data_IF_657138111002
#
_entry.id   IF_657138111002
#
_cell.length_a   1.000
_cell.length_b   1.000
_cell.length_c   1.000
_cell.angle_alpha   90.00
_cell.angle_beta   90.00
_cell.angle_gamma   90.00
#
_symmetry.space_group_name_H-M   'P 1'
#
loop_
_entity.id
_entity.type
_entity.pdbx_description
1 polymer ?
#
# COMPACT_ATOMS: atom_id res chain seq x y z
N UNK A 1 -60.49 -46.72 -2.51
CA UNK A 1 -60.31 -45.11 -2.78
C UNK A 1 -59.57 -44.48 -1.71
N UNK A 2 -59.02 -45.31 -0.78
CA UNK A 2 -58.48 -44.78 0.44
C UNK A 2 -56.89 -44.51 -0.04
N UNK A 3 -56.46 -45.41 -0.58
CA UNK A 3 -55.39 -45.93 -0.52
C UNK A 3 -54.07 -44.99 -1.59
N UNK A 4 -54.89 -44.62 -2.87
CA UNK A 4 -54.17 -43.73 -3.71
C UNK A 4 -54.63 -42.05 -3.59
N UNK A 5 -55.20 -41.29 -2.36
CA UNK A 5 -54.91 -40.45 -1.59
C UNK A 5 -54.24 -40.35 -1.02
N UNK A 6 -53.53 -41.19 -0.34
CA UNK A 6 -52.75 -41.05 0.57
C UNK A 6 -51.12 -40.81 -0.18
N UNK A 7 -51.00 -42.06 -0.80
CA UNK A 7 -49.66 -41.70 -2.25
C UNK A 7 -49.44 -40.73 -2.96
N UNK A 8 -50.80 -39.94 -3.09
CA UNK A 8 -50.92 -38.41 -3.67
C UNK A 8 -50.23 -37.43 -3.06
N UNK A 9 -50.78 -37.47 -1.54
CA UNK A 9 -50.05 -36.40 -0.60
C UNK A 9 -48.86 -36.80 -0.36
N UNK A 10 -48.31 -37.60 0.16
CA UNK A 10 -46.88 -38.06 0.17
C UNK A 10 -46.02 -37.38 -0.82
N UNK A 11 -46.48 -37.92 -1.93
CA UNK A 11 -45.28 -37.03 -3.23
C UNK A 11 -45.71 -35.59 -3.18
N UNK A 12 -46.69 -35.28 -2.65
CA UNK A 12 -47.10 -33.51 -2.82
C UNK A 12 -45.58 -33.18 -1.72
N UNK A 13 -45.88 -33.90 -0.28
CA UNK A 13 -44.98 -33.67 0.68
C UNK A 13 -43.74 -33.76 0.67
N UNK A 14 -43.25 -34.84 -0.33
CA UNK A 14 -41.56 -34.96 -1.00
C UNK A 14 -41.46 -33.81 -1.83
N UNK A 15 -41.76 -33.67 -2.77
CA UNK A 15 -42.15 -32.47 -3.64
C UNK A 15 -42.16 -30.98 -2.59
N UNK A 16 -42.66 -30.55 -1.98
CA UNK A 16 -42.24 -29.27 -0.98
C UNK A 16 -41.10 -29.25 -0.64
N UNK A 17 -40.51 -30.22 0.39
CA UNK A 17 -39.51 -31.15 0.65
C UNK A 17 -38.62 -30.50 -0.35
N UNK A 18 -38.30 -31.19 -1.34
CA UNK A 18 -37.15 -31.19 -2.32
C UNK A 18 -37.12 -29.42 -2.78
N UNK A 19 -38.52 -28.82 -3.30
CA UNK A 19 -38.47 -27.54 -3.29
C UNK A 19 -38.04 -26.46 -2.56
N UNK A 20 -38.25 -26.90 -1.08
CA UNK A 20 -37.54 -26.20 0.41
C UNK A 20 -35.85 -26.20 0.25
N UNK A 21 -35.66 -27.79 0.10
CA UNK A 21 -34.17 -27.59 0.08
C UNK A 21 -33.43 -26.96 -1.03
N UNK A 22 -33.59 -26.78 -2.28
CA UNK A 22 -33.58 -26.38 -3.63
C UNK A 22 -33.35 -25.17 -2.78
N UNK A 23 -34.53 -24.04 -2.55
CA UNK A 23 -34.73 -22.83 -2.24
C UNK A 23 -33.60 -22.42 -0.77
N UNK A 24 -33.38 -23.14 0.06
CA UNK A 24 -32.05 -23.22 1.28
C UNK A 24 -30.82 -23.13 0.31
N UNK A 25 -30.76 -23.94 -0.79
CA UNK A 25 -29.30 -23.67 -1.27
C UNK A 25 -29.47 -22.87 -2.48
N UNK A 26 -30.22 -21.92 -2.92
CA UNK A 26 -30.26 -21.03 -3.50
C UNK A 26 -29.71 -19.51 -3.24
N UNK A 27 -30.22 -19.55 -1.50
CA UNK A 27 -29.49 -18.73 -0.81
C UNK A 27 -28.74 -18.72 -0.12
N UNK A 28 -27.49 -19.63 -0.25
CA UNK A 28 -26.47 -19.55 0.43
C UNK A 28 -25.31 -19.26 -0.83
N UNK A 29 -25.87 -18.78 -1.88
CA UNK A 29 -24.81 -17.71 -3.03
C UNK A 29 -24.96 -16.25 -2.58
N UNK A 30 -24.67 -16.16 -1.11
CA UNK A 30 -24.30 -15.02 -0.81
C UNK A 30 -22.84 -14.86 -1.50
N UNK A 31 -22.54 -14.28 -2.41
CA UNK A 31 -21.29 -13.10 -2.29
C UNK A 31 -20.93 -12.68 -1.45
N UNK A 32 -20.26 -13.11 -0.58
CA UNK A 32 -19.76 -12.18 0.74
C UNK A 32 -19.10 -11.08 -0.12
N UNK A 33 -19.91 -9.88 -0.53
CA UNK A 33 -19.48 -8.28 0.04
C UNK A 33 -18.52 -8.22 1.09
N UNK A 34 -17.39 -8.63 0.46
CA UNK A 34 -16.51 -8.64 1.80
C UNK A 34 -16.25 -7.27 2.55
N UNK A 35 -16.50 -7.58 3.96
CA UNK A 35 -16.15 -6.03 5.18
C UNK A 35 -15.51 -4.81 4.27
N UNK A 36 -14.89 -4.84 3.02
CA UNK A 36 -14.14 -4.09 2.49
C UNK A 36 -14.40 -3.93 1.46
N UNK A 37 -15.87 -4.34 0.88
CA UNK A 37 -17.00 -3.91 -0.64
C UNK A 37 -17.87 -2.54 0.18
N UNK A 38 -17.28 -1.66 0.03
CA UNK A 38 -17.64 -0.40 0.32
C UNK A 38 -18.69 0.49 -0.76
N UNK A 39 -19.84 0.73 -0.54
CA UNK A 39 -20.29 2.12 -1.42
C UNK A 39 -19.34 3.77 -1.42
N UNK A 40 -18.49 4.10 -2.02
CA UNK A 40 -18.54 5.28 -1.84
C UNK A 40 -18.47 6.45 -2.68
N UNK A 41 -19.94 6.29 -3.80
CA UNK A 41 -20.51 7.07 -4.31
C UNK A 41 -20.71 8.76 -3.56
N UNK A 42 -21.51 8.59 -2.31
CA UNK A 42 -22.33 9.81 -1.79
C UNK A 42 -20.63 10.26 -1.06
N UNK A 43 -19.77 9.86 -0.66
CA UNK A 43 -18.23 10.17 -0.55
C UNK A 43 -18.21 11.63 -1.65
N UNK A 44 -17.91 12.70 -1.37
CA UNK A 44 -17.80 13.89 -1.54
C UNK A 44 -16.54 14.31 -1.40
N UNK A 45 -15.34 14.83 -1.93
CA UNK A 45 -14.44 15.17 -1.41
C UNK A 45 -13.85 16.13 -2.74
N UNK A 46 -13.19 17.20 -2.95
CA UNK A 46 -12.63 17.90 -4.15
C UNK A 46 -11.41 17.41 -4.50
N UNK A 47 -11.50 16.48 -5.76
CA UNK A 47 -11.02 15.86 -6.89
C UNK A 47 -9.18 16.63 -7.12
N UNK A 48 -8.38 15.40 -6.48
CA UNK A 48 -6.79 15.48 -6.15
C UNK A 48 -6.68 16.26 -7.61
N UNK A 49 -6.08 17.30 -7.24
CA UNK A 49 -4.97 17.84 -8.50
C UNK A 49 -3.35 18.02 -8.33
N UNK A 50 -2.72 17.35 -8.79
CA UNK A 50 -1.41 16.92 -8.94
C UNK A 50 -0.04 18.38 -9.24
N UNK A 51 0.08 19.14 -8.61
CA UNK A 51 0.91 20.19 -8.67
C UNK A 51 2.23 20.42 -9.09
N UNK A 52 2.80 20.27 -10.08
CA UNK A 52 3.55 19.88 -10.93
C UNK A 52 5.14 20.79 -10.88
N UNK A 53 5.27 20.82 -9.37
CA UNK A 53 6.63 21.23 -9.19
C UNK A 53 8.20 21.08 -10.13
N UNK A 54 8.11 19.70 -9.98
CA UNK A 54 9.59 19.47 -10.80
C UNK A 54 9.77 19.59 -12.35
N UNK A 55 8.59 19.72 -12.89
CA UNK A 55 8.10 19.98 -14.07
C UNK A 55 8.22 21.51 -14.07
N UNK A 56 7.70 22.36 -13.65
CA UNK A 56 8.34 23.95 -13.65
C UNK A 56 9.30 24.70 -12.95
N UNK A 57 9.66 23.49 -12.32
CA UNK A 57 11.22 24.01 -11.35
C UNK A 57 12.62 23.65 -12.38
N UNK A 58 12.50 22.49 -13.57
CA UNK A 58 13.30 22.43 -14.34
C UNK A 58 13.37 22.96 -16.28
N UNK A 59 12.08 24.11 -16.13
CA UNK A 59 11.77 24.68 -16.98
C UNK A 59 12.07 26.38 -17.17
N UNK A 60 12.38 26.31 -15.83
CA UNK A 60 12.55 28.07 -15.60
C UNK A 60 13.44 28.40 -16.59
N UNK A 61 13.90 29.67 -16.75
CA UNK A 61 14.66 30.56 -17.27
C UNK A 61 16.02 30.36 -16.09
N UNK A 62 17.13 29.87 -16.93
CA UNK A 62 18.53 29.58 -15.75
C UNK A 62 18.96 30.90 -15.38
N UNK A 63 19.14 31.81 -16.76
CA UNK A 63 19.97 33.05 -16.80
C UNK A 63 19.48 34.06 -15.34
N UNK A 64 18.13 33.79 -14.85
CA UNK A 64 17.20 34.90 -14.47
C UNK A 64 16.80 34.42 -13.41
N UNK A 65 17.63 32.95 -12.81
CA UNK A 65 16.84 32.00 -11.97
C UNK A 65 16.41 32.63 -10.47
N UNK A 66 16.81 33.91 -9.98
CA UNK A 66 16.09 34.77 -8.69
C UNK A 66 15.15 35.08 -9.19
N UNK A 67 14.59 35.59 -10.10
CA UNK A 67 13.11 36.46 -10.79
C UNK A 67 12.14 34.98 -10.88
N UNK A 68 13.11 33.60 -11.80
CA UNK A 68 11.84 32.93 -11.48
C UNK A 68 11.38 32.14 -10.48
N UNK A 69 12.50 32.16 -9.92
CA UNK A 69 12.03 31.57 -8.42
C UNK A 69 11.21 32.18 -7.36
N UNK A 70 10.91 33.73 -7.92
CA UNK A 70 9.74 34.34 -7.25
C UNK A 70 8.90 34.76 -7.78
N UNK A 71 9.03 34.08 -9.34
CA UNK A 71 7.21 33.56 -9.58
C UNK A 71 6.85 32.13 -9.23
N UNK A 72 7.66 31.47 -9.13
CA UNK A 72 6.95 29.96 -8.71
C UNK A 72 7.15 29.85 -7.30
N UNK A 73 7.73 30.73 -6.38
CA UNK A 73 7.10 31.26 -5.05
C UNK A 73 5.77 31.35 -4.82
N UNK A 74 5.12 31.77 -5.64
CA UNK A 74 3.58 32.12 -5.04
C UNK A 74 2.86 30.78 -5.82
N UNK A 75 3.44 29.82 -6.70
CA UNK A 75 2.62 28.99 -7.22
C UNK A 75 3.23 27.79 -6.16
N UNK A 76 4.62 27.59 -5.75
CA UNK A 76 4.60 26.43 -4.82
C UNK A 76 5.18 27.14 -3.43
N UNK A 77 4.68 27.90 -3.07
CA UNK A 77 5.17 28.42 -1.71
C UNK A 77 6.06 27.39 -0.41
N UNK A 78 5.63 26.08 -0.53
CA UNK A 78 6.31 24.91 0.57
C UNK A 78 7.66 24.46 0.11
N UNK A 79 8.26 24.84 -1.64
CA UNK A 79 9.16 24.68 -1.64
C UNK A 79 10.06 25.46 -1.72
N UNK A 80 9.41 26.99 -2.23
CA UNK A 80 10.37 28.05 -2.29
C UNK A 80 10.27 28.65 -0.88
N UNK A 81 11.11 28.82 0.04
CA UNK A 81 10.84 29.42 1.48
C UNK A 81 11.06 31.06 0.92
N UNK A 82 10.70 31.89 2.22
CA UNK A 82 10.66 33.78 1.69
C UNK A 82 11.63 34.13 1.55
N UNK A 83 12.80 33.47 1.90
CA UNK A 83 14.05 34.01 1.84
C UNK A 83 14.83 33.65 0.63
N UNK A 84 14.45 34.65 -0.88
CA UNK A 84 15.00 34.47 -2.15
C UNK A 84 16.24 34.94 -1.89
N UNK A 85 16.97 35.42 -0.76
CA UNK A 85 17.75 36.95 -0.64
C UNK A 85 19.42 35.68 -0.43
N UNK A 86 19.06 34.66 0.26
CA UNK A 86 20.53 33.79 0.68
C UNK A 86 20.83 33.12 -0.45
N UNK A 87 21.77 33.70 -1.10
CA UNK A 87 23.21 33.27 -1.91
C UNK A 87 23.35 31.35 -1.85
N UNK A 88 23.08 30.75 -0.88
CA UNK A 88 23.71 29.30 -0.77
C UNK A 88 22.24 28.31 -0.99
N UNK A 89 21.52 28.96 -0.59
CA UNK A 89 19.88 28.58 -1.10
C UNK A 89 19.94 28.89 -2.42
N UNK A 90 20.19 29.96 -3.29
CA UNK A 90 20.04 29.97 -4.73
C UNK A 90 21.40 29.10 -5.41
N UNK A 91 22.48 29.68 -4.69
CA UNK A 91 23.80 28.20 -5.77
C UNK A 91 23.48 26.53 -5.42
N UNK A 92 22.58 26.13 -4.44
CA UNK A 92 22.26 24.97 -4.57
C UNK A 92 20.94 24.74 -5.49
N UNK A 93 20.20 25.30 -5.56
CA UNK A 93 18.98 25.25 -6.53
C UNK A 93 19.75 25.30 -7.98
N UNK A 94 20.49 26.39 -8.03
CA UNK A 94 21.12 26.63 -9.52
C UNK A 94 22.21 25.51 -9.67
N UNK A 95 22.90 24.44 -8.82
CA UNK A 95 23.57 23.42 -8.92
C UNK A 95 22.70 22.74 -9.11
N UNK A 96 20.89 21.99 -8.74
CA UNK A 96 20.49 21.00 -8.70
C UNK A 96 20.00 20.86 -9.88
N UNK A 97 19.49 22.31 -10.78
CA UNK A 97 18.98 22.09 -11.83
C UNK A 97 19.66 22.50 -12.92
N UNK A 98 20.93 22.02 -13.01
CA UNK A 98 21.78 22.39 -13.61
C UNK A 98 22.83 20.84 -13.84
N UNK A 99 22.69 20.10 -12.76
CA UNK A 99 22.73 18.74 -13.05
C UNK A 99 22.49 18.04 -14.25
N UNK A 100 23.25 17.55 -15.15
CA UNK A 100 22.96 16.84 -16.35
C UNK A 100 22.12 15.56 -16.22
N UNK A 101 22.20 14.94 -15.09
CA UNK A 101 21.84 13.66 -14.58
C UNK A 101 20.71 13.91 -14.00
N UNK A 102 19.96 15.25 -13.29
CA UNK A 102 18.87 15.60 -13.24
C UNK A 102 18.05 16.36 -14.30
N UNK A 103 18.55 16.80 -14.80
CA UNK A 103 17.95 17.56 -16.16
C UNK A 103 17.49 15.88 -16.79
N UNK A 104 18.28 14.89 -17.34
CA UNK A 104 17.76 14.12 -17.63
C UNK A 104 16.75 12.99 -17.25
N UNK A 105 17.06 13.21 -16.21
CA UNK A 105 15.59 12.91 -15.24
C UNK A 105 14.30 13.27 -15.33
N UNK A 106 14.31 14.72 -14.95
CA UNK A 106 13.11 15.68 -15.46
C UNK A 106 12.75 15.56 -16.61
N UNK A 107 13.47 15.42 -17.58
CA UNK A 107 13.05 15.13 -19.47
C UNK A 107 12.28 13.65 -19.38
N UNK A 108 12.93 12.48 -18.82
CA UNK A 108 12.59 11.32 -18.38
C UNK A 108 11.14 11.41 -18.19
N UNK A 109 11.17 12.27 -16.71
CA UNK A 109 9.51 11.78 -16.12
C UNK A 109 8.76 12.82 -16.60
N UNK A 110 9.22 13.90 -17.68
CA UNK A 110 7.97 14.49 -18.64
C UNK A 110 7.47 14.08 -19.82
N UNK A 111 8.64 12.55 -20.58
CA UNK A 111 7.49 11.88 -20.72
C UNK A 111 7.26 10.88 -20.81
N UNK A 112 7.62 10.21 -19.85
CA UNK A 112 6.83 8.94 -18.80
C UNK A 112 5.41 9.43 -18.15
N UNK A 113 5.77 10.67 -17.93
CA UNK A 113 4.17 11.43 -17.39
C UNK A 113 3.95 12.67 -18.06
N UNK A 114 3.47 12.65 -18.76
CA UNK A 114 3.21 13.68 -19.92
C UNK A 114 1.86 14.68 -19.38
N UNK A 115 1.57 13.43 -18.54
CA UNK A 115 -0.02 14.07 -17.70
C UNK A 115 0.09 13.36 -16.08
N UNK A 116 -0.83 13.53 -15.43
CA UNK A 116 -0.87 13.12 -14.30
C UNK A 116 -2.46 12.74 -13.73
N UNK A 117 -3.72 13.00 -14.49
CA UNK A 117 -4.85 12.41 -14.80
C UNK A 117 -4.75 11.51 -14.44
N UNK A 118 -4.31 10.27 -14.54
CA UNK A 118 -4.91 8.95 -13.62
C UNK A 118 -4.08 8.58 -12.58
N UNK A 119 -3.28 9.22 -12.06
CA UNK A 119 -2.70 9.44 -10.58
C UNK A 119 -4.18 10.70 -9.66
N UNK A 120 -4.36 11.51 -10.56
CA UNK A 120 -5.62 12.38 -9.56
C UNK A 120 -6.72 11.77 -9.68
N UNK A 121 -7.27 10.66 -10.16
CA UNK A 121 -8.06 9.95 -10.29
C UNK A 121 -8.54 8.89 -9.03
N UNK A 122 -6.76 8.02 -9.75
CA UNK A 122 -6.81 6.82 -8.53
C UNK A 122 -6.38 7.65 -7.25
N UNK A 123 -5.68 8.10 -6.78
CA UNK A 123 -5.42 9.45 -5.31
C UNK A 123 -7.12 10.01 -5.09
N UNK A 124 -7.67 9.79 -5.95
CA UNK A 124 -8.93 10.87 -5.26
C UNK A 124 -9.94 9.76 -4.99
N UNK A 125 -9.76 8.22 -5.99
CA UNK A 125 -10.48 7.57 -5.23
C UNK A 125 -10.11 6.92 -4.17
N UNK A 126 -8.75 6.71 -3.85
CA UNK A 126 -8.11 6.46 -2.48
C UNK A 126 -8.76 7.51 -1.83
N UNK A 127 -8.91 8.83 -1.60
CA UNK A 127 -9.01 9.54 -0.50
C UNK A 127 -10.52 9.15 -0.09
N UNK A 128 -10.74 8.74 -1.26
CA UNK A 128 -12.81 8.46 -0.99
C UNK A 128 -12.71 7.67 0.21
N UNK A 129 -12.04 6.38 0.10
CA UNK A 129 -11.84 5.51 0.98
C UNK A 129 -11.69 6.05 2.16
N UNK A 130 -10.37 6.57 2.49
CA UNK A 130 -10.12 7.41 3.54
C UNK A 130 -11.41 8.29 4.13
N UNK A 131 -11.78 8.71 3.86
CA UNK A 131 -12.65 9.79 3.96
C UNK A 131 -14.02 9.04 4.65
N UNK A 132 -14.10 7.91 3.85
CA UNK A 132 -15.53 7.01 5.04
C UNK A 132 -15.10 6.45 5.69
N UNK A 133 -13.47 5.74 5.98
CA UNK A 133 -13.31 5.10 7.21
C UNK A 133 -12.92 5.97 8.19
N UNK A 134 -12.12 7.45 8.11
CA UNK A 134 -12.16 8.20 8.80
C UNK A 134 -12.75 9.59 8.60
N UNK A 135 -13.62 9.75 8.77
CA UNK A 135 -14.73 10.65 8.25
C UNK A 135 -13.67 12.51 8.33
N UNK A 136 -12.82 12.46 9.41
CA UNK A 136 -12.18 13.91 10.13
C UNK A 136 -10.79 14.35 8.95
N UNK A 137 -10.59 13.00 7.75
CA UNK A 137 -9.20 12.74 6.73
C UNK A 137 -9.57 13.90 5.88
N UNK A 138 -8.78 14.72 5.92
CA UNK A 138 -8.81 16.22 4.93
C UNK A 138 -8.01 15.49 3.80
N UNK A 139 -8.04 15.94 2.50
CA UNK A 139 -7.25 15.63 1.56
C UNK A 139 -5.77 16.07 1.20
N UNK A 140 -4.48 15.79 1.45
CA UNK A 140 -3.42 16.66 1.40
C UNK A 140 -3.17 17.51 0.26
N UNK A 141 -2.67 18.74 0.15
CA UNK A 141 -2.02 19.01 -0.96
C UNK A 141 -0.96 18.18 -1.44
N UNK A 142 -1.62 17.76 -3.00
CA UNK A 142 -0.26 16.92 -3.71
C UNK A 142 0.36 17.49 -4.83
N UNK A 143 1.73 17.53 -4.37
CA UNK A 143 3.06 17.67 -5.65
C UNK A 143 3.76 16.92 -6.07
N UNK A 144 4.39 17.31 -7.67
CA UNK A 144 5.50 16.23 -7.99
C UNK A 144 6.62 17.23 -8.25
N UNK A 145 7.44 15.85 -7.70
CA UNK A 145 8.98 16.78 -7.40
C UNK A 145 9.86 16.11 -8.46
N UNK A 146 11.19 16.11 -8.54
CA UNK A 146 12.38 15.35 -8.76
C UNK A 146 13.11 15.59 -7.84
N UNK A 147 13.35 14.34 -6.81
CA UNK A 147 13.99 14.14 -5.67
C UNK A 147 15.81 13.81 -5.97
N UNK A 148 16.23 14.06 -6.95
CA UNK A 148 17.46 13.71 -7.17
C UNK A 148 17.82 11.95 -6.53
N UNK A 149 17.34 11.24 -6.79
CA UNK A 149 16.77 9.43 -6.64
C UNK A 149 16.72 9.32 -5.19
N UNK A 150 16.65 10.24 -4.73
CA UNK A 150 15.87 9.73 -3.13
C UNK A 150 15.45 8.58 -3.12
N UNK A 151 15.74 7.39 -2.87
CA UNK A 151 15.24 6.05 -2.92
C UNK A 151 14.69 5.45 -1.47
N UNK A 152 15.43 6.25 -0.57
CA UNK A 152 14.66 6.12 0.65
C UNK A 152 13.29 6.93 1.06
N UNK A 153 13.24 7.91 0.56
CA UNK A 153 11.55 8.72 0.96
C UNK A 153 11.02 9.10 -0.70
N UNK A 154 10.74 8.11 -1.59
CA UNK A 154 10.09 8.55 -2.70
C UNK A 154 8.28 8.88 -2.68
N UNK A 155 7.77 9.02 -1.76
CA UNK A 155 7.02 9.78 -0.85
C UNK A 155 7.14 10.12 0.27
N UNK A 156 6.68 11.59 0.58
CA UNK A 156 6.65 12.75 1.60
C UNK A 156 5.17 12.92 1.79
N UNK A 157 4.49 12.88 3.83
CA UNK A 157 3.17 13.22 3.83
C UNK A 157 3.35 13.47 5.13
N UNK A 158 2.77 14.56 5.66
CA UNK A 158 2.73 15.26 7.06
C UNK A 158 1.36 15.52 7.09
N UNK A 159 0.52 14.95 6.91
CA UNK A 159 -0.95 15.16 7.00
C UNK A 159 -1.67 16.39 6.08
N UNK A 160 -0.97 17.31 5.55
CA UNK A 160 -1.25 18.07 4.76
C UNK A 160 -0.85 18.19 3.19
N UNK A 161 0.28 17.94 3.55
CA UNK A 161 1.09 17.72 1.94
C UNK A 161 1.70 16.27 1.63
N UNK A 162 1.42 16.25 0.62
CA UNK A 162 1.95 15.37 0.04
C UNK A 162 2.71 15.23 -1.09
N UNK A 163 4.35 14.98 -1.23
CA UNK A 163 5.38 15.18 -2.59
C UNK A 163 5.18 13.99 -2.82
N UNK A 164 5.73 13.53 -4.28
CA UNK A 164 5.66 12.46 -4.98
C UNK A 164 7.09 12.56 -5.98
N UNK A 165 7.89 11.54 -5.50
CA UNK A 165 9.12 12.11 -6.33
C UNK A 165 9.22 10.98 -7.72
N UNK A 166 8.61 11.91 -8.58
CA UNK A 166 8.50 11.22 -10.14
C UNK A 166 9.69 10.71 -10.21
N UNK A 167 10.73 10.99 -10.30
CA UNK A 167 12.11 10.32 -10.38
C UNK A 167 12.48 8.88 -10.23
N UNK A 168 11.58 8.53 -9.11
CA UNK A 168 11.72 6.96 -8.35
C UNK A 168 10.72 6.08 -9.36
N UNK A 169 9.86 6.77 -10.00
CA UNK A 169 8.93 6.17 -10.59
C UNK A 169 9.10 5.79 -12.06
N UNK A 170 10.49 5.76 -12.89
CA UNK A 170 10.78 5.41 -14.47
C UNK A 170 10.81 4.52 -14.75
N UNK A 171 10.29 3.42 -14.36
CA UNK A 171 10.44 1.71 -14.16
C UNK A 171 11.97 1.28 -13.84
N UNK A 172 11.46 0.01 -13.97
CA UNK A 172 13.30 -0.92 -13.53
C UNK A 172 14.27 -0.65 -14.50
N UNK A 173 13.92 -0.32 -15.89
CA UNK A 173 14.92 -0.76 -16.58
C UNK A 173 15.57 0.63 -17.13
N UNK A 174 14.86 1.68 -16.59
CA UNK A 174 16.36 3.05 -16.18
C UNK A 174 17.93 3.14 -15.75
N UNK A 175 18.37 2.88 -16.16
CA UNK A 175 19.66 2.67 -16.17
C UNK A 175 20.48 3.44 -15.23
N UNK A 176 19.78 4.76 -14.86
CA UNK A 176 20.89 5.36 -13.93
C UNK A 176 20.33 4.85 -12.41
N UNK A 177 19.21 4.26 -12.02
CA UNK A 177 18.95 3.89 -10.74
C UNK A 177 20.34 2.65 -10.37
N UNK A 178 20.78 1.82 -11.39
CA UNK A 178 21.72 1.03 -11.50
C UNK A 178 22.91 1.61 -11.20
N UNK A 179 23.47 2.70 -11.87
CA UNK A 179 24.94 3.63 -11.79
C UNK A 179 24.73 4.09 -10.49
N UNK A 180 23.67 4.13 -9.69
CA UNK A 180 23.41 5.05 -8.68
C UNK A 180 23.69 4.17 -7.33
N UNK A 181 23.82 1.91 -7.84
CA UNK A 181 24.15 1.58 -6.57
C UNK A 181 22.95 1.02 -6.06
N UNK A 182 22.13 1.51 -6.66
CA UNK A 182 20.51 1.25 -6.17
C UNK A 182 20.57 -0.17 -6.20
N UNK A 183 20.27 -1.34 -5.10
CA UNK A 183 19.65 -2.81 -5.04
C UNK A 183 19.36 -3.32 -6.61
N UNK A 184 19.14 -4.28 -7.16
CA UNK A 184 17.85 -4.39 -8.10
C UNK A 184 16.36 -5.03 -7.16
N UNK A 185 17.15 -5.38 -6.26
CA UNK A 185 15.43 -6.08 -5.77
C UNK A 185 14.65 -5.17 -5.04
N UNK A 186 15.28 -3.26 -5.23
CA UNK A 186 14.40 -1.95 -5.03
C UNK A 186 14.33 -1.54 -6.40
N UNK A 187 14.82 -1.50 -7.21
CA UNK A 187 14.91 -0.71 -8.43
C UNK A 187 13.49 -1.56 -9.61
N UNK A 188 13.55 -2.67 -9.38
CA UNK A 188 12.23 -3.73 -9.58
C UNK A 188 10.72 -3.25 -9.04
N UNK A 189 10.47 -2.06 -8.17
CA UNK A 189 9.71 -1.84 -7.48
C UNK A 189 9.23 0.36 -8.04
N UNK A 190 10.18 0.06 -8.80
CA UNK A 190 10.13 1.78 -9.07
C UNK A 190 9.45 1.81 -10.79
N UNK A 191 8.26 1.46 -10.60
CA UNK A 191 7.21 1.44 -11.64
C UNK A 191 5.87 2.20 -11.06
N UNK A 192 5.02 2.44 -12.27
CA UNK A 192 4.35 4.17 -11.88
C UNK A 192 3.34 3.36 -11.49
N UNK A 193 2.86 1.94 -11.39
CA UNK A 193 1.77 1.36 -10.45
C UNK A 193 1.98 0.96 -9.20
N UNK A 194 3.09 1.22 -8.56
CA UNK A 194 3.43 1.65 -7.12
C UNK A 194 2.95 2.80 -6.49
N UNK A 195 3.10 3.83 -7.45
CA UNK A 195 3.02 5.09 -6.64
C UNK A 195 1.89 5.37 -5.78
N UNK A 196 0.47 5.08 -5.99
CA UNK A 196 -0.75 5.42 -5.07
C UNK A 196 -0.78 4.45 -3.84
N UNK A 197 -0.29 3.16 -4.43
CA UNK A 197 0.34 2.21 -3.19
C UNK A 197 1.00 2.85 -2.19
N UNK A 198 1.75 3.31 -2.46
CA UNK A 198 3.24 3.90 -1.79
C UNK A 198 2.75 5.40 -1.00
N UNK A 199 1.88 5.98 -1.89
CA UNK A 199 0.96 7.33 -1.07
C UNK A 199 0.06 7.07 0.23
N UNK A 200 -0.50 5.71 -0.31
CA UNK A 200 -1.46 5.22 0.92
C UNK A 200 -0.53 4.49 1.74
N UNK A 201 0.38 4.07 1.60
CA UNK A 201 1.29 3.09 2.73
C UNK A 201 1.84 4.41 3.45
N UNK A 202 2.42 5.37 2.65
CA UNK A 202 2.83 6.74 4.04
C UNK A 202 1.93 7.42 4.65
N UNK A 203 0.59 7.26 4.20
CA UNK A 203 -0.72 7.49 4.88
C UNK A 203 -0.56 6.88 6.13
N UNK A 204 -0.56 5.83 5.98
CA UNK A 204 -1.16 4.26 6.86
C UNK A 204 0.53 4.33 8.31
N UNK A 205 1.64 4.79 7.79
CA UNK A 205 2.98 4.95 8.73
C UNK A 205 2.17 6.19 9.66
N UNK A 206 2.00 7.34 9.21
CA UNK A 206 1.79 8.41 9.51
C UNK A 206 0.34 8.57 10.62
N UNK A 207 -0.41 7.57 9.77
CA UNK A 207 -1.58 7.43 10.97
C UNK A 207 -1.46 7.11 12.33
N UNK A 208 -0.48 5.96 11.95
CA UNK A 208 -0.39 4.95 13.14
C UNK A 208 0.67 5.12 13.88
N UNK A 209 1.71 6.10 13.38
CA UNK A 209 2.91 6.18 14.12
C UNK A 209 3.71 5.36 13.96
N UNK A 210 5.19 5.77 14.96
CA UNK A 210 6.84 4.39 15.11
C UNK A 210 5.87 3.64 16.23
N UNK A 211 5.57 3.02 16.00
CA UNK A 211 5.36 1.88 16.95
C UNK A 211 6.03 0.27 17.12
N UNK A 212 7.26 0.15 16.48
CA UNK A 212 8.39 -0.72 16.20
C UNK A 212 9.32 -1.15 17.63
N UNK A 213 9.59 0.05 18.17
CA UNK A 213 10.66 -0.13 19.45
C UNK A 213 9.65 -1.38 20.23
N UNK A 214 10.99 -2.11 21.04
CA UNK A 214 10.97 -3.25 22.13
C UNK A 214 9.77 -4.35 21.66
N UNK A 215 9.22 -4.77 20.58
CA UNK A 215 8.44 -5.98 20.36
C UNK A 215 9.21 -7.11 19.76
N UNK A 216 8.19 -7.93 20.11
CA UNK A 216 8.71 -9.22 19.55
C UNK A 216 8.45 -9.46 17.93
N UNK A 217 8.49 -10.59 17.43
CA UNK A 217 8.32 -10.91 15.72
C UNK A 217 6.87 -10.60 15.60
N UNK A 218 5.60 -11.56 16.49
CA UNK A 218 4.64 -11.57 16.30
C UNK A 218 3.98 -10.16 16.70
N UNK A 219 4.50 -9.22 17.55
CA UNK A 219 4.13 -7.87 17.08
C UNK A 219 4.50 -6.80 15.95
N UNK A 220 5.63 -7.31 15.38
CA UNK A 220 6.07 -6.44 14.44
C UNK A 220 5.13 -7.39 12.75
N UNK A 221 5.04 -8.38 12.70
CA UNK A 221 3.83 -9.23 11.57
C UNK A 221 2.69 -8.18 11.59
N UNK A 222 1.94 -8.48 13.08
CA UNK A 222 0.34 -7.97 13.14
C UNK A 222 0.77 -6.61 12.73
N UNK A 223 1.67 -5.59 12.97
CA UNK A 223 1.66 -4.33 12.58
C UNK A 223 2.47 -4.03 10.99
N UNK A 224 3.02 -4.93 10.56
CA UNK A 224 3.24 -4.55 8.95
C UNK A 224 1.94 -5.22 8.50
N UNK A 225 1.54 -6.33 8.95
CA UNK A 225 0.16 -6.87 8.50
C UNK A 225 -1.26 -5.80 8.24
N UNK A 226 -1.42 -5.35 9.83
CA UNK A 226 -2.83 -3.97 9.75
C UNK A 226 -1.99 -3.14 8.87
N UNK A 227 -0.53 -2.33 8.07
CA UNK A 227 -0.41 -1.84 7.09
C UNK A 227 -0.89 -2.20 5.88
N UNK A 228 -0.51 -3.70 5.87
CA UNK A 228 -0.99 -3.77 4.12
C UNK A 228 -3.07 -4.37 4.21
N UNK A 229 -3.50 -4.47 5.32
CA UNK A 229 -5.00 -4.54 5.50
C UNK A 229 -5.36 -3.20 5.21
N UNK A 230 -5.19 -2.49 6.04
CA UNK A 230 -5.51 -0.60 5.33
C UNK A 230 -5.04 -0.29 3.78
N UNK A 231 -4.12 -0.96 3.14
CA UNK A 231 -4.21 -0.80 2.03
C UNK A 231 -4.93 -1.96 1.20
N UNK A 232 -5.44 -2.87 1.69
CA UNK A 232 -6.83 -3.80 1.50
C UNK A 232 -8.14 -2.40 1.30
N UNK A 233 -8.05 -2.02 2.96
CA UNK A 233 -9.45 -1.03 2.83
C UNK A 233 -9.39 -0.08 1.89
N UNK A 234 -8.30 0.71 1.71
CA UNK A 234 -8.43 1.96 1.13
C UNK A 234 -7.94 1.68 -0.77
N UNK A 235 -7.81 0.79 -0.93
CA UNK A 235 -7.40 0.39 -2.37
C UNK A 235 -7.98 -1.06 -2.90
N UNK A 236 -9.13 -1.32 -2.93
CA UNK A 236 -9.42 -2.94 -2.43
C UNK A 236 -9.69 -3.16 -4.66
N UNK A 237 -9.31 -2.25 -5.40
CA UNK A 237 -9.03 -2.95 -7.02
C UNK A 237 -8.04 -2.75 -7.06
N UNK A 238 -7.07 -2.66 -6.19
CA UNK A 238 -5.60 -3.11 -6.31
C UNK A 238 -4.72 -4.47 -5.68
N UNK A 239 -4.36 -5.50 -6.62
CA UNK A 239 -3.92 -6.29 -6.87
C UNK A 239 -2.80 -7.03 -5.42
N UNK A 240 -3.04 -7.65 -4.57
CA UNK A 240 -2.06 -8.14 -3.10
C UNK A 240 -0.74 -7.86 -3.69
N UNK A 241 -0.60 -8.16 -5.14
CA UNK A 241 0.94 -8.28 -5.64
C UNK A 241 1.28 -6.95 -5.27
N UNK A 242 0.83 -6.19 -5.70
CA UNK A 242 1.21 -4.48 -5.76
C UNK A 242 1.07 -4.12 -3.89
N UNK A 243 0.12 -4.45 -3.51
CA UNK A 243 0.18 -4.30 -2.18
C UNK A 243 1.01 -4.52 -1.39
N UNK A 244 1.62 -5.86 -1.62
CA UNK A 244 3.49 -6.23 -0.85
C UNK A 244 4.41 -5.94 -1.30
N UNK A 245 4.41 -5.20 -2.76
CA UNK A 245 5.34 -5.32 -3.97
C UNK A 245 5.66 -6.80 -4.16
N UNK A 246 5.32 -7.83 -4.14
CA UNK A 246 5.70 -8.87 -4.84
C UNK A 246 5.84 -9.05 -6.69
N UNK A 247 6.36 -9.74 -7.50
CA UNK A 247 6.66 -10.40 -8.29
C UNK A 247 5.61 -10.95 -8.34
N UNK A 248 5.23 -11.65 -9.60
CA UNK A 248 4.22 -12.94 -9.51
C UNK A 248 4.60 -13.92 -9.28
N UNK A 249 5.86 -14.38 -9.57
CA UNK A 249 6.32 -16.49 -9.02
C UNK A 249 6.63 -15.59 -7.68
N UNK A 250 7.17 -14.37 -6.87
CA UNK A 250 6.93 -14.15 -5.31
C UNK A 250 5.65 -14.56 -4.58
N UNK A 251 4.72 -14.06 -4.87
CA UNK A 251 3.15 -14.33 -4.95
C UNK A 251 2.85 -15.35 -4.84
N UNK A 252 3.48 -16.23 -6.04
CA UNK A 252 2.73 -17.51 -6.33
C UNK A 252 3.51 -18.35 -4.79
N UNK A 253 5.28 -18.07 -4.88
CA UNK A 253 5.88 -18.80 -3.68
C UNK A 253 5.30 -18.95 -2.37
N UNK A 254 5.21 -17.53 -2.32
CA UNK A 254 4.48 -17.00 -0.73
C UNK A 254 3.19 -18.23 -0.47
N UNK A 255 2.23 -17.96 -1.40
CA UNK A 255 0.74 -18.77 -1.30
C UNK A 255 1.05 -20.50 -0.98
N UNK A 256 1.71 -20.67 -2.25
CA UNK A 256 2.34 -22.24 -2.44
C UNK A 256 2.80 -22.97 -0.79
N UNK A 257 3.78 -21.69 -0.10
CA UNK A 257 4.70 -22.45 0.78
C UNK A 257 3.66 -22.13 2.18
N UNK A 258 2.76 -21.10 2.28
CA UNK A 258 1.96 -20.86 3.48
C UNK A 258 1.99 -21.73 4.97
N UNK A 259 1.91 -22.64 4.43
CA UNK A 259 1.92 -23.93 5.62
C UNK A 259 3.02 -24.01 6.05
N UNK A 260 4.30 -24.20 5.05
CA UNK A 260 5.41 -24.72 5.58
C UNK A 260 6.35 -23.24 6.29
N UNK A 261 5.75 -22.45 5.59
CA UNK A 261 5.98 -21.02 6.36
C UNK A 261 5.76 -20.81 8.18
N UNK A 262 4.70 -21.29 8.28
CA UNK A 262 3.23 -21.22 9.32
C UNK A 262 4.45 -22.16 10.33
N UNK A 263 4.42 -23.75 10.06
CA UNK A 263 5.24 -24.41 10.86
C UNK A 263 6.62 -23.92 11.08
N UNK A 264 7.58 -23.66 9.98
CA UNK A 264 8.49 -23.06 10.93
C UNK A 264 8.27 -22.02 11.46
N UNK A 265 7.98 -21.35 11.64
CA UNK A 265 7.36 -19.78 12.61
C UNK A 265 7.37 -20.58 14.14
N UNK A 266 6.34 -21.47 13.96
CA UNK A 266 5.67 -22.36 15.17
C UNK A 266 6.98 -23.30 15.84
N UNK A 267 7.55 -23.74 14.92
CA UNK A 267 8.47 -25.05 15.32
C UNK A 267 9.73 -24.31 15.96
N UNK A 268 10.11 -23.08 15.36
CA UNK A 268 11.37 -22.47 15.91
C UNK A 268 10.65 -21.64 16.75
N UNK A 269 10.07 -21.45 17.50
CA UNK A 269 9.57 -20.54 18.38
C UNK A 269 9.94 -18.92 18.12
N UNK A 270 9.29 -18.96 16.73
CA UNK A 270 9.72 -16.99 16.16
C UNK A 270 9.07 -16.17 16.61
N UNK A 271 8.17 -16.47 17.29
CA UNK A 271 6.61 -15.45 17.13
C UNK A 271 7.25 -14.47 18.21
N UNK A 272 7.47 -14.95 19.40
CA UNK A 272 8.15 -14.35 20.81
C UNK A 272 9.43 -14.12 20.94
N UNK A 273 10.03 -14.51 19.86
CA UNK A 273 11.73 -13.81 19.88
C UNK A 273 11.44 -11.84 18.99
N UNK A 274 12.68 -11.68 20.42
CA UNK A 274 13.25 -10.38 20.23
C UNK A 274 14.58 -9.96 19.68
N UNK A 275 15.37 -11.25 19.13
CA UNK A 275 16.26 -11.32 18.28
C UNK A 275 16.08 -10.24 16.70
N UNK A 276 17.08 -9.24 16.65
CA UNK A 276 17.21 -8.46 15.44
C UNK A 276 17.54 -9.52 14.22
N UNK A 277 18.49 -10.58 14.56
CA UNK A 277 18.56 -11.15 13.17
C UNK A 277 17.25 -11.89 12.84
N UNK A 278 16.47 -12.13 13.83
CA UNK A 278 15.52 -12.80 13.15
C UNK A 278 14.31 -12.27 12.34
N UNK A 279 14.20 -10.54 12.85
CA UNK A 279 13.59 -9.55 12.37
C UNK A 279 14.17 -9.22 11.60
N UNK A 280 15.44 -8.92 10.62
CA UNK A 280 16.25 -8.41 9.94
C UNK A 280 15.45 -9.51 8.83
N UNK A 281 15.79 -10.66 9.10
CA UNK A 281 15.75 -11.99 7.84
C UNK A 281 14.33 -12.05 7.75
N UNK A 282 13.16 -11.76 8.75
CA UNK A 282 11.71 -12.16 8.05
C UNK A 282 11.09 -10.86 7.21
N UNK A 283 11.49 -9.47 8.08
CA UNK A 283 10.56 -8.66 8.18
C UNK A 283 11.06 -7.64 6.85
N UNK A 284 12.83 -7.38 7.25
CA UNK A 284 13.25 -6.41 6.20
C UNK A 284 13.40 -6.58 4.59
N UNK A 285 13.30 -5.65 4.47
CA UNK A 285 13.36 -5.73 2.50
C UNK A 285 14.93 -5.94 2.15
N UNK A 286 14.95 -7.36 1.23
CA UNK A 286 16.01 -7.91 1.17
C UNK A 286 15.55 -8.08 -0.43
N UNK A 287 16.54 -9.29 -1.18
CA UNK A 287 15.78 -10.10 -2.26
C UNK A 287 15.38 -11.02 -2.19
N UNK A 288 15.49 -12.10 -0.93
CA UNK A 288 15.04 -12.81 -0.49
C UNK A 288 14.40 -13.16 0.99
N UNK A 289 13.70 -14.23 1.67
CA UNK A 289 14.07 -14.19 3.07
C UNK A 289 15.17 -15.71 3.18
N UNK A 290 15.94 -15.20 3.76
CA UNK A 290 17.11 -16.18 3.91
C UNK A 290 16.90 -17.73 4.82
N UNK A 291 16.15 -18.22 5.89
CA UNK A 291 15.62 -19.03 6.28
C UNK A 291 14.71 -20.08 5.03
N UNK A 292 13.84 -19.29 3.85
CA UNK A 292 13.60 -20.13 2.75
C UNK A 292 14.84 -20.03 1.31
N UNK A 293 16.01 -19.51 1.54
CA UNK A 293 16.16 -19.65 0.00
C UNK A 293 15.91 -18.26 -1.29
N UNK A 294 17.02 -18.26 -2.23
CA UNK A 294 16.36 -17.30 -3.40
C UNK A 294 15.69 -17.26 -3.62
N UNK A 295 14.57 -18.45 -3.69
CA UNK A 295 13.23 -18.38 -4.92
C UNK A 295 12.24 -18.39 -3.49
N UNK A 296 12.62 -17.81 -2.51
CA UNK A 296 11.58 -16.93 -1.51
C UNK A 296 11.33 -15.88 -1.85
N UNK A 297 9.91 -15.29 -1.64
CA UNK A 297 9.67 -13.63 -1.54
C UNK A 297 10.74 -12.98 -0.43
N UNK A 298 11.08 -11.68 -0.37
CA UNK A 298 11.83 -11.24 0.98
C UNK A 298 10.21 -10.37 1.93
N UNK A 299 10.19 -10.54 2.94
CA UNK A 299 9.36 -10.06 3.97
C UNK A 299 8.26 -10.65 4.42
N UNK A 300 8.74 -12.26 4.26
CA UNK A 300 7.54 -13.10 4.59
C UNK A 300 6.58 -13.17 5.48
N UNK A 301 7.57 -12.39 7.06
CA UNK A 301 7.09 -12.25 8.27
C UNK A 301 5.51 -11.33 7.85
N UNK A 302 5.92 -10.25 7.10
CA UNK A 302 4.74 -9.19 6.47
C UNK A 302 3.61 -10.17 6.07
N UNK A 303 4.03 -10.92 4.87
CA UNK A 303 3.24 -11.66 4.31
C UNK A 303 2.07 -12.62 5.47
N UNK A 304 2.99 -13.54 6.41
CA UNK A 304 2.17 -14.39 7.44
C UNK A 304 1.22 -13.54 7.89
N UNK A 305 2.03 -11.97 8.71
CA UNK A 305 1.29 -11.17 9.70
C UNK A 305 -0.39 -10.36 8.45
N UNK A 306 0.02 -10.18 7.60
CA UNK A 306 -1.67 -9.99 6.47
C UNK A 306 -2.40 -11.15 6.63
N UNK A 307 -1.64 -12.39 6.63
CA UNK A 307 -2.93 -13.38 6.53
C UNK A 307 -3.60 -13.30 7.78
N UNK A 308 -3.18 -13.36 9.27
CA UNK A 308 -3.13 -13.08 10.79
C UNK A 308 -4.36 -12.12 10.92
N UNK A 309 -4.22 -10.99 9.82
CA UNK A 309 -5.15 -9.51 10.18
C UNK A 309 -6.10 -9.85 9.31
N UNK A 310 -5.68 -10.38 8.25
CA UNK A 310 -7.21 -10.58 7.54
C UNK A 310 -8.40 -11.81 8.19
N UNK A 311 -7.50 -12.73 8.46
CA UNK A 311 -8.59 -13.58 9.18
C UNK A 311 -9.32 -13.28 10.20
N UNK A 312 -8.57 -11.97 11.45
CA UNK A 312 -8.89 -11.79 12.39
C UNK A 312 -10.03 -10.59 12.48
N UNK A 313 -10.28 -9.84 11.24
CA UNK A 313 -10.98 -9.05 10.45
C UNK A 313 -12.27 -10.03 10.29
N UNK A 314 -12.02 -10.95 9.18
CA UNK A 314 -13.13 -12.02 8.78
C UNK A 314 -13.92 -12.66 10.19
N UNK A 315 -13.32 -13.05 11.08
CA UNK A 315 -13.79 -13.75 12.34
C UNK A 315 -14.59 -12.75 13.44
N UNK A 316 -13.70 -11.09 12.98
CA UNK A 316 -14.70 -10.67 14.14
C UNK A 316 -15.30 -9.29 13.21
N UNK A 317 -16.50 -9.32 12.89
CA UNK A 317 -16.96 -8.35 11.81
C UNK A 317 -17.50 -6.93 12.54
N UNK A 318 -17.87 -7.00 14.10
CA UNK A 318 -17.56 -5.60 14.23
C UNK A 318 -16.69 -5.11 14.70
N UNK A 319 -15.14 -5.34 15.03
CA UNK A 319 -14.33 -4.63 14.32
C UNK A 319 -13.51 -3.39 13.62
N UNK A 320 -13.72 -2.58 13.69
CA UNK A 320 -13.70 -1.13 12.29
C UNK A 320 -12.33 -1.17 12.44
N UNK A 321 -11.90 -0.51 10.89
CA UNK A 321 -10.79 -0.73 10.30
C UNK A 321 -9.85 0.16 11.49
N UNK A 322 -10.52 1.62 11.92
CA UNK A 322 -10.06 2.30 13.22
C UNK A 322 -9.64 1.86 14.71
N UNK A 323 -10.48 0.75 15.13
CA UNK A 323 -10.03 -0.16 16.00
C UNK A 323 -9.15 -1.19 15.83
N UNK A 324 -8.77 -1.84 14.41
CA UNK A 324 -7.89 -2.40 14.08
C UNK A 324 -6.60 -1.59 14.18
N UNK A 325 -6.39 -0.42 14.07
CA UNK A 325 -5.22 0.23 13.89
C UNK A 325 -5.15 0.73 15.37
N UNK A 326 -6.12 1.09 16.34
CA UNK A 326 -5.59 1.48 17.40
C UNK A 326 -5.51 0.21 18.76
N UNK A 327 -5.27 -1.28 18.27
CA UNK A 327 -5.68 -2.62 18.78
C UNK A 327 -3.81 -2.71 19.08
N UNK A 328 -3.20 -2.83 20.35
CA UNK A 328 -1.99 -2.68 20.69
C UNK A 328 -1.58 -4.50 21.13
N UNK A 329 -2.82 -5.11 21.10
CA UNK A 329 -3.14 -6.78 21.72
C UNK A 329 -2.95 -7.72 20.46
N UNK A 330 -1.46 -7.83 20.01
CA UNK A 330 -1.25 -8.89 18.65
C UNK A 330 -1.35 -10.11 19.44
N UNK A 331 -1.17 -10.58 20.54
CA UNK A 331 -1.34 -11.93 21.05
C UNK A 331 -3.02 -12.21 20.69
N UNK A 332 -3.85 -11.12 21.15
CA UNK A 332 -5.30 -11.74 21.04
C UNK A 332 -6.02 -11.77 19.82
N UNK A 333 -5.08 -10.66 18.69
CA UNK A 333 -5.59 -10.48 17.53
C UNK A 333 -5.26 -12.00 16.86
N UNK A 334 -4.03 -12.40 16.95
CA UNK A 334 -3.76 -13.78 16.58
C UNK A 334 -4.45 -14.61 17.03
N UNK A 335 -4.93 -14.86 18.56
CA UNK A 335 -6.02 -15.44 19.11
C UNK A 335 -7.54 -15.70 18.27
N UNK A 336 -7.87 -14.30 18.42
CA UNK A 336 -9.06 -14.34 17.56
C UNK A 336 -9.20 -14.68 15.92
N UNK A 337 -8.54 -14.87 15.71
CA UNK A 337 -8.14 -15.02 13.82
C UNK A 337 -8.12 -16.28 13.93
N UNK A 338 -7.69 -17.13 14.98
CA UNK A 338 -8.03 -18.30 14.61
C UNK A 338 -6.93 -19.03 12.96
N UNK A 339 -6.08 -18.12 13.32
CA UNK A 339 -5.83 -18.49 11.64
C UNK A 339 -4.73 -19.34 11.78
N UNK A 340 -5.19 -20.47 10.60
CA UNK A 340 -4.52 -21.56 10.16
C UNK A 340 -3.90 -21.51 8.45
N UNK A 341 -3.06 -21.70 7.86
CA UNK A 341 -2.51 -21.53 6.39
C UNK A 341 -3.60 -22.69 5.98
N UNK A 342 -4.19 -22.43 4.34
CA UNK A 342 -4.75 -23.12 3.62
C UNK A 342 -4.22 -24.19 3.52
N UNK A 343 -4.85 -26.08 3.30
CA UNK A 343 -4.12 -26.63 2.52
C UNK A 343 -3.97 -26.63 1.33
#
# INVERSE_FOLDING_TARGET
MENTLASKNTQIALKAVFVFLIAIFLFSCNSESGKLDINIDDISIKPVHIKRYGQALFNIDKEHLKSELGKLQKEFPAFIGDDLVDTIKLMKVSNFINDPLLIDAAKECNKKFPDLSFLEDELTEAFKHLKYYFPDFEPPEVYSYISGFDHEYPIIYDGRMMLIALDMYLGPDYPPYEKLGVPMYRIQKFGKEFIVRDCVDQIAHTMMGNREHGRNILDLMVLQGKYLYFLDAILPNTSERIKIKYSKPQQEWAKKNETNLWAFIIENEVLYSTDKNVEKKLLLDAPFTSYFGNESPPRLGEWVGWKIVKRFMQNNPTVTLEDLLKDEDSQGILQKSRYKPEK
#
